data_IF_042746910820
#
_entry.id   IF_042746910820
#
_cell.length_a   1.000
_cell.length_b   1.000
_cell.length_c   1.000
_cell.angle_alpha   90.00
_cell.angle_beta   90.00
_cell.angle_gamma   90.00
#
_symmetry.space_group_name_H-M   'P 1'
#
loop_
_entity.id
_entity.type
_entity.pdbx_description
1 polymer ?
#
# COMPACT_ATOMS: atom_id res chain seq x y z
N UNK A 1 -28.67 14.87 25.54
CA UNK A 1 -28.46 15.50 24.15
C UNK A 1 -29.72 15.34 23.41
N UNK A 2 -30.82 16.93 23.50
CA UNK A 2 -31.71 16.57 22.47
C UNK A 2 -31.10 16.00 21.29
N UNK A 3 -32.14 15.57 20.02
CA UNK A 3 -31.92 15.59 18.98
C UNK A 3 -30.98 16.83 18.01
N UNK A 4 -31.20 17.98 17.92
CA UNK A 4 -30.50 19.12 17.51
C UNK A 4 -29.25 19.45 18.33
N UNK A 5 -28.93 19.00 19.54
CA UNK A 5 -27.72 19.54 19.96
C UNK A 5 -27.00 18.29 19.27
N UNK A 6 -27.22 16.99 19.18
CA UNK A 6 -26.80 15.82 18.44
C UNK A 6 -25.92 16.28 17.40
N UNK A 7 -27.31 16.79 16.56
CA UNK A 7 -26.97 16.91 15.09
C UNK A 7 -25.64 18.32 14.72
N UNK A 8 -25.87 19.17 15.69
CA UNK A 8 -24.90 20.25 15.98
C UNK A 8 -23.00 19.87 16.66
N UNK A 9 -23.17 18.95 17.65
CA UNK A 9 -21.42 18.04 17.67
C UNK A 9 -21.30 17.37 16.77
N UNK A 10 -21.93 16.59 16.44
CA UNK A 10 -21.50 15.88 15.17
C UNK A 10 -21.21 16.63 14.12
N UNK A 11 -21.78 17.48 13.65
CA UNK A 11 -21.75 18.17 12.36
C UNK A 11 -20.30 19.26 12.69
N UNK A 12 -20.56 19.93 13.93
CA UNK A 12 -18.92 20.60 14.30
C UNK A 12 -17.60 19.63 14.27
N UNK A 13 -18.37 18.33 14.68
CA UNK A 13 -16.81 17.52 15.06
C UNK A 13 -16.12 17.16 13.46
N UNK A 14 -17.13 16.44 12.70
CA UNK A 14 -17.11 16.29 11.19
C UNK A 14 -16.37 17.28 10.62
N UNK A 15 -16.53 18.76 11.05
CA UNK A 15 -16.35 20.10 10.38
C UNK A 15 -14.32 20.18 10.69
N UNK A 16 -14.29 19.83 11.98
CA UNK A 16 -12.86 19.96 12.20
C UNK A 16 -11.82 18.69 11.72
N UNK A 17 -12.89 17.46 11.52
CA UNK A 17 -12.05 16.29 10.55
C UNK A 17 -11.65 16.36 8.98
N UNK A 18 -12.38 16.99 8.56
CA UNK A 18 -12.54 17.04 7.61
C UNK A 18 -11.33 17.77 6.78
N UNK A 19 -10.89 18.87 7.36
CA UNK A 19 -9.79 19.59 6.52
C UNK A 19 -8.94 18.38 6.51
N UNK A 20 -8.01 17.89 8.12
CA UNK A 20 -7.11 17.03 7.65
C UNK A 20 -6.96 15.98 7.04
N UNK A 21 -8.74 15.27 6.64
CA UNK A 21 -8.92 14.03 5.92
C UNK A 21 -8.36 14.36 3.95
N UNK A 22 -9.16 15.38 3.78
CA UNK A 22 -9.10 16.26 2.51
C UNK A 22 -7.63 16.24 2.34
N UNK A 23 -6.62 17.01 3.44
CA UNK A 23 -5.42 17.78 2.53
C UNK A 23 -4.86 16.38 2.51
N UNK A 24 -4.99 15.29 3.51
CA UNK A 24 -3.94 13.78 3.58
C UNK A 24 -4.64 12.99 2.28
N UNK A 25 -5.38 12.94 1.87
CA UNK A 25 -6.26 12.31 0.64
C UNK A 25 -5.43 12.82 -1.01
N UNK A 26 -5.42 14.28 -0.37
CA UNK A 26 -5.00 15.22 -1.49
C UNK A 26 -3.42 14.79 -1.56
N UNK A 27 -2.60 14.76 -0.06
CA UNK A 27 -1.33 14.11 -0.49
C UNK A 27 -1.20 12.85 -0.97
N UNK A 28 -1.75 12.01 -0.13
CA UNK A 28 -2.11 10.74 -0.95
C UNK A 28 -2.17 10.95 -2.74
N UNK A 29 -3.00 11.30 -2.99
CA UNK A 29 -3.31 11.63 -4.60
C UNK A 29 -2.21 12.11 -5.63
N UNK A 30 -1.31 13.28 -5.28
CA UNK A 30 0.02 13.74 -5.55
C UNK A 30 0.77 12.54 -5.47
N UNK A 31 1.49 12.07 -4.41
CA UNK A 31 2.51 10.27 -4.61
C UNK A 31 1.95 9.91 -5.57
N UNK A 32 0.87 9.57 -6.11
CA UNK A 32 0.26 8.79 -7.02
C UNK A 32 0.56 9.44 -8.79
N UNK A 33 0.63 10.65 -8.84
CA UNK A 33 0.95 11.60 -10.03
C UNK A 33 1.80 10.91 -11.06
N UNK A 34 3.37 11.09 -10.20
CA UNK A 34 4.75 10.47 -11.18
C UNK A 34 4.57 9.47 -11.74
N UNK A 35 3.52 8.42 -11.13
CA UNK A 35 3.27 6.54 -11.38
C UNK A 35 3.17 7.11 -12.93
N UNK A 36 2.46 8.24 -13.76
CA UNK A 36 1.56 8.49 -14.80
C UNK A 36 2.70 8.99 -15.80
N UNK A 37 3.81 9.36 -15.02
CA UNK A 37 4.92 9.53 -16.08
C UNK A 37 5.46 7.99 -16.37
N UNK A 38 5.25 7.20 -15.94
CA UNK A 38 6.34 6.09 -16.40
C UNK A 38 5.62 5.49 -17.80
N UNK A 39 6.76 4.94 -19.03
CA UNK A 39 6.34 4.75 -20.19
C UNK A 39 6.66 3.25 -20.19
N UNK A 40 6.81 2.55 -20.97
CA UNK A 40 7.21 1.29 -21.41
C UNK A 40 5.83 0.37 -20.89
N UNK A 41 6.66 -0.60 -20.67
CA UNK A 41 6.05 -1.89 -19.85
C UNK A 41 5.80 -1.74 -18.47
N UNK A 42 6.60 -1.00 -17.64
CA UNK A 42 6.15 -0.35 -16.53
C UNK A 42 4.70 0.35 -16.34
N UNK A 43 4.52 1.08 -17.13
CA UNK A 43 3.63 2.16 -17.48
C UNK A 43 2.19 1.36 -17.79
N UNK A 44 2.06 0.15 -18.36
CA UNK A 44 1.11 -0.52 -18.83
C UNK A 44 0.57 -1.35 -17.97
N UNK A 45 1.47 -1.53 -16.95
CA UNK A 45 1.05 -2.41 -15.81
C UNK A 45 0.89 -1.32 -14.27
N UNK A 46 1.04 0.04 -13.89
CA UNK A 46 0.80 0.79 -13.06
C UNK A 46 -0.25 1.84 -13.25
N UNK A 47 -0.34 2.05 -14.69
CA UNK A 47 -1.06 3.11 -15.02
C UNK A 47 -3.10 2.55 -14.61
N UNK A 48 -2.98 1.36 -14.81
CA UNK A 48 -4.25 1.15 -14.32
C UNK A 48 -4.57 0.77 -12.63
N UNK A 49 -3.61 0.46 -11.91
CA UNK A 49 -3.35 0.08 -10.44
C UNK A 49 -3.56 1.59 -10.19
N UNK A 50 -2.36 2.81 -10.63
CA UNK A 50 -2.96 4.05 -9.81
C UNK A 50 -4.08 4.56 -10.23
N UNK A 51 -5.12 4.80 -11.24
CA UNK A 51 -5.96 5.09 -12.03
C UNK A 51 -7.28 4.53 -10.78
N UNK A 52 -7.20 3.36 -10.62
CA UNK A 52 -8.02 2.64 -9.54
C UNK A 52 -7.97 3.39 -8.24
N UNK A 53 -6.65 3.40 -7.68
CA UNK A 53 -6.78 4.54 -6.58
C UNK A 53 -6.95 5.61 -6.47
N UNK A 54 -6.71 6.20 -7.36
CA UNK A 54 -7.03 7.87 -7.60
C UNK A 54 -8.28 7.81 -7.30
N UNK A 55 -9.21 7.48 -8.27
CA UNK A 55 -10.82 7.13 -8.47
C UNK A 55 -11.30 7.03 -6.95
N UNK A 56 -10.92 5.78 -6.48
CA UNK A 56 -11.12 5.52 -4.80
C UNK A 56 -10.99 6.30 -3.95
N UNK A 57 -9.86 7.11 -4.17
CA UNK A 57 -9.20 8.15 -3.54
C UNK A 57 -10.86 9.35 -3.56
N UNK A 58 -10.70 9.97 -4.25
CA UNK A 58 -12.00 10.98 -5.13
C UNK A 58 -13.35 10.44 -4.45
N UNK A 59 -13.66 9.33 -4.34
CA UNK A 59 -15.16 8.94 -4.28
C UNK A 59 -15.01 8.39 -2.77
N UNK A 60 -13.69 8.53 -2.01
CA UNK A 60 -13.97 8.54 -0.78
C UNK A 60 -13.86 9.60 -0.09
N UNK A 61 -13.40 10.32 -0.66
CA UNK A 61 -12.86 12.16 -0.31
C UNK A 61 -14.68 12.64 -0.25
N UNK A 62 -15.53 12.38 -1.12
CA UNK A 62 -16.83 13.08 -1.60
C UNK A 62 -17.43 11.77 -0.54
N UNK A 63 -17.39 10.46 -0.54
CA UNK A 63 -18.64 10.17 0.71
C UNK A 63 -18.16 10.88 1.93
N UNK A 64 -16.90 10.80 2.54
CA UNK A 64 -16.48 11.84 3.66
C UNK A 64 -16.91 12.64 4.05
N UNK A 65 -16.92 13.57 3.07
CA UNK A 65 -18.11 14.65 3.36
C UNK A 65 -19.22 14.83 3.30
N UNK A 66 -20.30 13.65 2.56
CA UNK A 66 -21.66 13.95 2.24
C UNK A 66 -22.15 12.93 3.20
N UNK A 67 -21.60 11.55 2.68
CA UNK A 67 -22.06 10.37 3.37
C UNK A 67 -21.88 10.16 5.09
N UNK A 68 -20.62 10.22 5.07
CA UNK A 68 -20.30 9.90 6.62
C UNK A 68 -20.96 10.65 7.77
N UNK A 69 -20.91 12.57 7.83
CA UNK A 69 -21.36 12.61 8.86
C UNK A 69 -23.31 12.96 8.93
N UNK A 70 -23.78 12.31 7.46
CA UNK A 70 -25.26 11.85 7.39
C UNK A 70 -25.53 10.78 8.60
N UNK A 71 -24.79 9.63 7.97
CA UNK A 71 -24.52 8.34 8.29
C UNK A 71 -24.01 8.20 10.24
N UNK A 72 -23.20 9.12 10.38
CA UNK A 72 -23.12 9.07 11.64
C UNK A 72 -24.36 9.77 12.62
N UNK A 73 -24.91 10.84 12.03
CA UNK A 73 -25.95 11.23 12.79
C UNK A 73 -27.23 11.04 12.79
N UNK A 74 -27.37 9.75 11.17
CA UNK A 74 -28.48 8.48 11.85
C UNK A 74 -28.46 7.30 12.36
N UNK A 75 -27.09 7.13 12.63
CA UNK A 75 -26.59 5.28 13.26
C UNK A 75 -26.28 5.55 14.56
N UNK A 76 -25.48 6.79 14.68
CA UNK A 76 -25.25 6.82 15.80
C UNK A 76 -26.20 7.59 17.01
N UNK A 77 -26.62 6.76 17.95
CA UNK A 77 -28.00 7.15 18.98
C UNK A 77 -27.68 6.52 20.71
N UNK A 78 -27.99 7.35 21.34
CA UNK A 78 -27.14 7.08 22.51
C UNK A 78 -26.55 7.80 23.50
N UNK A 79 -26.38 7.98 24.91
CA UNK A 79 -25.55 8.42 25.24
C UNK A 79 -24.36 7.45 25.23
N UNK A 80 -23.39 7.81 24.39
CA UNK A 80 -22.13 7.70 24.23
C UNK A 80 -21.20 7.41 25.76
N UNK A 81 -21.08 6.51 26.69
CA UNK A 81 -20.50 6.45 27.94
C UNK A 81 -18.86 6.01 27.59
N UNK A 82 -18.36 7.56 28.02
CA UNK A 82 -17.27 7.63 28.08
C UNK A 82 -16.18 6.55 28.88
N UNK A 83 -16.71 5.27 28.90
CA UNK A 83 -15.66 3.74 29.49
C UNK A 83 -14.35 3.42 28.40
N UNK A 84 -13.06 3.85 28.80
CA UNK A 84 -12.40 3.13 28.38
C UNK A 84 -12.08 2.03 27.86
N UNK A 85 -12.55 1.11 26.91
CA UNK A 85 -12.59 -0.72 26.86
C UNK A 85 -11.46 -0.85 27.72
N UNK A 86 -11.34 -1.98 27.69
CA UNK A 86 -10.00 -3.23 28.76
C UNK A 86 -9.23 -2.97 27.83
N UNK A 87 -8.77 -2.83 25.85
CA UNK A 87 -7.77 -2.75 25.24
C UNK A 87 -7.52 -1.42 25.17
N UNK A 88 -7.88 -0.26 25.02
CA UNK A 88 -7.54 1.41 24.85
C UNK A 88 -7.06 1.85 26.43
N UNK A 89 -7.51 1.20 27.79
CA UNK A 89 -6.86 1.11 29.02
C UNK A 89 -5.53 0.54 29.11
N UNK A 90 -5.17 -0.73 28.81
CA UNK A 90 -4.54 -0.99 28.42
C UNK A 90 -3.22 -0.86 27.80
N UNK A 91 -3.46 -0.23 26.77
CA UNK A 91 -2.20 0.62 25.53
C UNK A 91 -2.49 1.92 25.81
N UNK A 92 -3.31 2.70 26.50
CA UNK A 92 -2.65 3.51 27.09
C UNK A 92 -1.61 3.95 28.20
N UNK A 93 -1.86 2.83 29.28
CA UNK A 93 -0.91 2.08 30.56
C UNK A 93 0.25 1.83 30.12
N UNK A 94 0.58 1.25 28.47
CA UNK A 94 1.68 0.89 28.46
C UNK A 94 2.33 2.00 27.25
N UNK A 95 1.43 2.79 26.94
CA UNK A 95 1.95 4.02 25.89
C UNK A 95 2.83 4.83 27.16
N UNK A 96 1.88 5.72 27.81
CA UNK A 96 2.44 6.96 28.49
C UNK A 96 3.60 6.50 29.09
N UNK A 97 3.97 5.26 29.77
CA UNK A 97 5.47 5.56 30.28
C UNK A 97 6.55 5.31 29.49
N UNK A 98 6.31 4.89 28.13
CA UNK A 98 7.11 4.78 26.98
C UNK A 98 7.31 6.15 26.64
N UNK A 99 5.96 6.76 26.28
CA UNK A 99 5.95 8.42 25.76
C UNK A 99 7.19 9.51 26.90
N UNK A 100 6.88 9.15 27.87
CA UNK A 100 6.98 9.91 28.97
C UNK A 100 8.65 9.57 28.93
N UNK A 101 9.05 8.84 28.84
CA UNK A 101 10.57 7.81 28.73
C UNK A 101 10.99 8.44 27.67
N UNK A 102 10.38 8.61 26.00
CA UNK A 102 10.72 9.31 25.37
C UNK A 102 11.51 10.53 25.16
N UNK A 103 10.03 11.29 25.28
CA UNK A 103 10.19 12.68 25.62
C UNK A 103 10.94 13.37 26.85
N UNK A 104 11.01 12.13 27.76
CA UNK A 104 12.40 13.09 28.85
C UNK A 104 13.88 12.66 28.00
N UNK A 105 13.88 11.53 27.25
CA UNK A 105 15.64 11.32 26.54
C UNK A 105 15.43 11.42 25.34
N UNK A 106 14.83 12.69 24.96
CA UNK A 106 14.65 12.96 23.31
C UNK A 106 15.86 13.03 22.47
N UNK A 107 17.00 13.48 22.96
CA UNK A 107 18.39 13.08 21.98
C UNK A 107 18.63 11.25 21.91
N UNK A 108 18.30 10.92 23.03
CA UNK A 108 18.60 9.03 22.81
C UNK A 108 17.17 8.68 21.71
N UNK A 109 16.41 9.56 21.54
CA UNK A 109 15.33 9.11 20.81
C UNK A 109 15.51 9.57 19.41
N UNK A 110 15.93 10.58 19.19
CA UNK A 110 16.70 11.07 17.71
C UNK A 110 17.88 10.05 17.25
N UNK A 111 18.57 10.08 18.00
CA UNK A 111 20.43 8.96 17.96
C UNK A 111 19.64 7.96 17.55
N UNK A 112 18.82 6.89 18.14
CA UNK A 112 18.13 5.57 17.66
C UNK A 112 17.41 6.06 16.24
N UNK A 113 16.80 7.02 16.34
CA UNK A 113 16.05 7.18 14.62
C UNK A 113 16.92 7.15 13.74
N UNK A 114 18.33 8.22 14.58
CA UNK A 114 19.57 8.34 12.79
C UNK A 114 20.12 7.17 12.93
N UNK A 115 19.99 6.05 13.90
CA UNK A 115 21.36 4.76 13.86
C UNK A 115 20.24 3.95 12.79
N UNK A 116 18.70 3.48 12.98
CA UNK A 116 17.86 2.98 12.16
C UNK A 116 17.95 3.71 10.59
N UNK A 117 18.04 4.81 10.00
CA UNK A 117 17.95 5.25 8.85
C UNK A 117 19.18 5.05 8.15
N UNK A 118 20.48 5.36 8.75
CA UNK A 118 21.77 4.70 8.45
C UNK A 118 22.04 3.28 8.33
N UNK A 119 21.21 2.14 9.27
CA UNK A 119 21.10 0.84 8.93
C UNK A 119 20.24 0.59 7.82
N UNK A 120 19.33 1.48 7.54
CA UNK A 120 18.40 0.58 6.77
C UNK A 120 19.18 0.96 5.22
N UNK A 121 19.66 2.02 5.39
CA UNK A 121 20.39 2.73 4.26
C UNK A 121 21.28 1.60 3.80
N UNK A 122 21.91 1.36 4.81
CA UNK A 122 23.15 0.32 4.50
C UNK A 122 22.92 -0.91 4.01
N UNK A 123 21.68 -1.37 4.30
CA UNK A 123 20.95 -2.25 4.28
C UNK A 123 20.75 -2.29 2.72
N UNK A 124 19.18 -1.49 2.67
CA UNK A 124 19.16 -1.36 0.97
C UNK A 124 19.93 -1.24 -0.05
N UNK A 125 21.10 -0.42 0.33
CA UNK A 125 22.58 -0.29 -0.48
C UNK A 125 22.97 -2.13 -1.43
N UNK A 126 22.92 -2.77 0.11
CA UNK A 126 23.07 -4.40 -1.06
C UNK A 126 21.98 -5.05 -0.76
N UNK A 127 20.82 -4.92 -1.71
CA UNK A 127 19.78 -5.42 -2.25
C UNK A 127 19.97 -4.95 -3.63
N UNK A 128 20.21 -6.35 -4.22
CA UNK A 128 19.82 -6.47 -5.90
C UNK A 128 18.20 -6.01 -6.24
N UNK A 129 18.63 -5.17 -7.56
CA UNK A 129 17.44 -4.71 -8.63
C UNK A 129 17.01 -5.65 -9.59
N UNK A 130 15.71 -6.20 -9.39
CA UNK A 130 14.86 -6.77 -10.01
C UNK A 130 13.85 -5.92 -10.84
N UNK A 131 13.76 -5.74 -11.89
CA UNK A 131 13.18 -4.81 -12.92
C UNK A 131 11.37 -5.34 -12.97
N UNK A 132 11.29 -6.38 -13.06
CA UNK A 132 9.91 -7.05 -12.94
C UNK A 132 9.99 -8.61 -11.80
N UNK A 133 9.50 -8.70 -11.20
CA UNK A 133 9.13 -10.07 -10.90
C UNK A 133 9.09 -11.58 -11.69
N UNK A 134 9.39 -12.14 -11.53
CA UNK A 134 9.30 -13.39 -12.79
C UNK A 134 7.55 -13.81 -12.29
N UNK A 135 6.64 -13.12 -13.30
CA UNK A 135 5.22 -13.83 -13.21
C UNK A 135 5.35 -15.47 -13.36
N UNK A 136 4.77 -16.13 -12.43
CA UNK A 136 4.83 -17.45 -12.29
C UNK A 136 3.51 -17.63 -13.24
N UNK A 137 3.47 -17.75 -15.01
CA UNK A 137 2.33 -18.09 -15.51
C UNK A 137 1.68 -19.64 -15.22
N UNK A 138 2.50 -20.29 -14.41
CA UNK A 138 2.43 -21.49 -14.51
C UNK A 138 2.62 -22.93 -15.50
N UNK A 139 3.13 -22.40 -17.02
CA UNK A 139 3.63 -23.01 -17.75
C UNK A 139 5.45 -22.49 -18.00
N UNK A 140 6.13 -23.14 -18.55
CA UNK A 140 7.69 -22.75 -18.90
C UNK A 140 7.76 -22.56 -20.04
N UNK A 141 8.53 -21.48 -20.43
CA UNK A 141 8.67 -21.13 -22.16
C UNK A 141 10.03 -21.73 -21.88
N UNK A 142 10.35 -22.47 -22.88
CA UNK A 142 11.55 -23.31 -22.88
C UNK A 142 12.28 -22.74 -24.39
N UNK A 143 13.20 -21.58 -24.86
CA UNK A 143 13.45 -21.47 -25.81
C UNK A 143 15.21 -22.05 -25.67
N UNK A 144 15.41 -23.19 -26.80
CA UNK A 144 16.54 -23.28 -27.18
C UNK A 144 17.28 -22.56 -28.09
N UNK A 145 18.39 -22.05 -27.68
CA UNK A 145 19.51 -21.24 -28.56
C UNK A 145 20.45 -22.29 -29.38
N UNK A 146 20.23 -21.89 -30.64
CA UNK A 146 20.90 -22.72 -31.93
C UNK A 146 22.13 -21.92 -32.69
N UNK A 147 23.22 -22.67 -32.53
CA UNK A 147 24.23 -22.10 -33.57
C UNK A 147 23.80 -21.58 -35.01
N UNK A 148 23.98 -20.25 -35.56
CA UNK A 148 23.52 -19.58 -36.34
C UNK A 148 24.30 -20.43 -37.52
N UNK A 149 23.61 -20.99 -38.58
CA UNK A 149 24.06 -21.73 -39.87
C UNK A 149 23.47 -23.14 -39.77
N UNK A 150 22.85 -23.88 -38.53
CA UNK A 150 21.84 -25.10 -38.44
C UNK A 150 20.34 -25.30 -39.60
N UNK A 151 20.19 -26.02 -40.61
CA UNK A 151 20.01 -26.27 -41.10
C UNK A 151 18.22 -26.28 -40.68
N UNK A 152 17.24 -25.73 -41.25
CA UNK A 152 15.83 -25.69 -40.50
C UNK A 152 15.54 -27.31 -39.76
N UNK A 153 15.69 -27.94 -41.23
CA UNK A 153 15.36 -29.49 -40.75
C UNK A 153 16.33 -29.99 -40.11
N UNK A 154 17.39 -29.73 -39.48
CA UNK A 154 18.35 -30.10 -38.48
C UNK A 154 17.47 -29.63 -36.82
N UNK A 155 17.31 -28.39 -37.41
CA UNK A 155 16.70 -27.25 -35.93
C UNK A 155 15.40 -28.03 -35.65
N UNK A 156 14.71 -28.42 -36.58
CA UNK A 156 13.36 -29.22 -36.32
C UNK A 156 13.69 -30.60 -35.15
N UNK A 157 14.44 -31.65 -36.40
CA UNK A 157 14.67 -32.56 -35.38
C UNK A 157 15.12 -32.44 -33.99
N UNK A 158 16.42 -31.50 -33.80
CA UNK A 158 17.13 -31.48 -32.10
C UNK A 158 15.54 -30.80 -31.69
N UNK A 159 14.49 -30.17 -31.80
CA UNK A 159 13.21 -29.57 -31.04
C UNK A 159 12.99 -30.63 -30.62
N UNK A 160 12.26 -31.52 -31.74
CA UNK A 160 11.24 -32.28 -31.07
C UNK A 160 12.24 -33.76 -30.39
N UNK A 161 13.18 -33.85 -30.19
CA UNK A 161 14.42 -34.30 -29.66
C UNK A 161 14.50 -33.78 -27.80
N UNK A 162 14.29 -32.66 -27.90
CA UNK A 162 14.25 -31.99 -26.50
C UNK A 162 12.98 -32.19 -26.13
N UNK A 163 11.84 -31.30 -26.98
CA UNK A 163 10.64 -31.74 -26.32
C UNK A 163 10.14 -32.87 -25.60
N UNK A 164 10.14 -34.25 -26.12
CA UNK A 164 10.02 -35.69 -25.65
C UNK A 164 11.17 -35.86 -24.53
N UNK A 165 12.10 -35.35 -24.39
CA UNK A 165 12.98 -35.96 -23.62
C UNK A 165 12.60 -34.75 -21.97
N UNK A 166 11.70 -33.59 -22.19
CA UNK A 166 11.16 -32.95 -21.35
C UNK A 166 10.82 -33.30 -20.86
N UNK A 167 9.23 -33.77 -21.91
CA UNK A 167 7.95 -34.68 -20.92
C UNK A 167 8.36 -35.58 -20.61
N UNK A 168 9.58 -36.17 -20.57
CA UNK A 168 9.71 -37.96 -20.09
C UNK A 168 10.19 -37.36 -18.60
N UNK A 169 10.58 -36.52 -18.33
CA UNK A 169 11.56 -35.68 -16.84
C UNK A 169 10.77 -34.87 -15.96
N UNK A 170 9.49 -34.50 -16.71
CA UNK A 170 8.76 -33.29 -16.01
C UNK A 170 7.20 -33.45 -16.45
N UNK A 171 6.78 -34.41 -15.32
CA UNK A 171 5.13 -34.54 -15.48
C UNK A 171 4.30 -33.52 -15.51
#
# INVERSE_FOLDING_TARGET
MTRSERFQEVFAAAREARRPLIFGQLIIMVVYLPIFALTGVEGKMFHPMAFTVVIALLGAMILSVTFVPAAIAMFVTGKVKEEEGFVMRTARHRYAPILSWVLGHRSIAFGLALVLIVLSGFTASRMGSEFIPSLSEGDFALQALRVPGTSLTQSVDMQQRLEKAIIEKVP
#
